data_IF_399199555371
#
_entry.id   IF_399199555371
#
_cell.length_a   1.000
_cell.length_b   1.000
_cell.length_c   1.000
_cell.angle_alpha   90.00
_cell.angle_beta   90.00
_cell.angle_gamma   90.00
#
_symmetry.space_group_name_H-M   'P 1'
#
loop_
_entity.id
_entity.type
_entity.pdbx_description
1 polymer ?
#
# COMPACT_ATOMS: atom_id res chain seq x y z
N UNK A 1 2.75 20.46 6.44
CA UNK A 1 2.79 21.07 4.92
C UNK A 1 1.30 20.15 4.45
N UNK A 2 1.37 20.89 3.30
CA UNK A 2 0.06 20.34 2.54
C UNK A 2 0.49 19.25 2.14
N UNK A 3 -0.38 18.28 2.07
CA UNK A 3 0.05 16.73 1.60
C UNK A 3 -0.78 16.83 -0.04
N UNK A 4 0.42 16.01 -0.84
CA UNK A 4 0.49 15.50 -2.32
C UNK A 4 -0.54 14.81 -2.28
N UNK A 5 -1.25 14.67 -3.27
CA UNK A 5 -1.63 13.55 -3.98
C UNK A 5 -1.95 12.57 -4.93
N UNK A 6 -1.42 11.16 -4.92
CA UNK A 6 -0.95 10.25 -6.06
C UNK A 6 -2.23 9.45 -5.81
N UNK A 7 -1.88 8.46 -7.17
CA UNK A 7 -2.54 8.02 -7.02
C UNK A 7 -2.11 6.21 -7.32
N UNK A 8 -2.76 5.01 -7.28
CA UNK A 8 -1.97 3.76 -7.57
C UNK A 8 -2.10 2.87 -9.12
N UNK A 9 -1.40 3.25 -9.65
CA UNK A 9 -1.27 2.78 -11.10
C UNK A 9 -2.12 1.71 -11.27
N UNK A 10 -1.73 0.56 -10.58
CA UNK A 10 -2.39 -0.97 -10.71
C UNK A 10 -3.99 -0.69 -10.66
N UNK A 11 -4.14 0.50 -9.89
CA UNK A 11 -6.09 0.86 -10.38
C UNK A 11 -6.25 0.42 -11.93
N UNK A 12 -5.51 1.02 -12.71
CA UNK A 12 -5.58 0.55 -14.56
C UNK A 12 -5.33 -0.42 -14.90
N UNK A 13 -4.78 -1.09 -14.36
CA UNK A 13 -4.55 -3.25 -14.57
C UNK A 13 -5.54 -3.95 -14.05
N UNK A 14 -5.96 -3.98 -12.83
CA UNK A 14 -6.55 -4.49 -12.42
C UNK A 14 -8.07 -4.73 -12.48
N UNK A 15 -9.15 -6.06 -12.78
CA UNK A 15 -10.37 -5.65 -13.54
C UNK A 15 -11.01 -4.98 -14.54
N UNK A 16 -9.75 -4.09 -15.20
CA UNK A 16 -10.20 -3.22 -16.54
C UNK A 16 -10.51 -4.25 -17.51
N UNK A 17 -11.08 -3.68 -18.66
CA UNK A 17 -11.62 -4.64 -20.19
C UNK A 17 -10.08 -4.46 -20.42
N UNK A 18 -9.48 -3.41 -20.66
CA UNK A 18 -8.25 -2.64 -21.25
C UNK A 18 -7.38 -2.26 -20.56
N UNK A 19 -5.96 -3.44 -20.11
CA UNK A 19 -5.27 -1.90 -19.46
C UNK A 19 -4.70 -1.24 -19.64
N UNK A 20 -4.60 0.61 -18.90
CA UNK A 20 -3.99 1.37 -19.41
C UNK A 20 -2.52 1.20 -18.91
N UNK A 21 -1.95 1.86 -20.65
CA UNK A 21 -0.58 1.77 -20.71
C UNK A 21 0.00 3.29 -19.51
N UNK A 22 1.12 2.86 -18.77
CA UNK A 22 1.62 4.07 -18.17
C UNK A 22 1.99 5.14 -18.49
N UNK A 23 2.54 5.42 -19.73
CA UNK A 23 2.67 6.91 -20.45
C UNK A 23 0.84 6.69 -20.68
N UNK A 24 0.33 6.32 -20.76
CA UNK A 24 -1.58 7.07 -20.88
C UNK A 24 -2.20 7.73 -19.31
N UNK A 25 -1.47 7.04 -18.75
CA UNK A 25 -2.20 7.14 -17.45
C UNK A 25 -0.99 8.66 -16.83
N UNK A 26 -0.03 8.51 -17.37
CA UNK A 26 0.70 9.95 -16.69
C UNK A 26 0.25 11.20 -17.31
N UNK A 27 -0.59 11.41 -18.99
CA UNK A 27 -1.15 12.29 -19.38
C UNK A 27 -2.35 12.28 -18.71
N UNK A 28 -3.26 11.79 -18.17
CA UNK A 28 -4.54 12.08 -17.54
C UNK A 28 -4.35 12.36 -16.33
N UNK A 29 -3.24 11.87 -15.56
CA UNK A 29 -2.89 12.51 -13.76
C UNK A 29 -2.51 14.40 -15.00
N UNK A 30 -1.32 14.26 -15.22
CA UNK A 30 -1.08 15.69 -15.41
C UNK A 30 -2.85 16.26 -15.78
N UNK A 31 -3.41 16.05 -16.83
CA UNK A 31 -4.61 17.06 -16.88
C UNK A 31 -5.79 17.03 -15.70
N UNK A 32 -5.61 16.29 -15.15
CA UNK A 32 -6.09 16.11 -13.49
C UNK A 32 -5.60 16.40 -12.85
N UNK A 33 -4.19 17.34 -12.63
CA UNK A 33 -3.70 18.39 -12.15
C UNK A 33 -3.30 17.57 -10.75
N UNK A 34 -3.04 15.73 -10.58
CA UNK A 34 -2.21 15.09 -9.34
C UNK A 34 -0.94 15.60 -9.07
N UNK A 35 -0.21 15.13 -7.82
CA UNK A 35 0.49 15.75 -7.81
C UNK A 35 1.94 14.34 -7.81
N UNK A 36 1.13 13.21 -8.32
CA UNK A 36 2.24 12.34 -8.56
C UNK A 36 1.37 10.71 -8.41
N UNK A 37 2.15 9.94 -9.14
CA UNK A 37 1.91 8.39 -9.69
C UNK A 37 2.12 7.36 -8.23
N UNK A 38 1.96 6.44 -7.54
CA UNK A 38 2.70 5.53 -7.33
C UNK A 38 3.11 4.27 -7.69
N UNK A 39 3.82 3.78 -8.38
CA UNK A 39 4.27 3.01 -9.36
C UNK A 39 3.49 1.31 -8.70
N UNK A 40 2.66 0.79 -9.23
CA UNK A 40 1.93 -0.70 -9.47
C UNK A 40 3.42 -1.20 -10.68
N UNK A 41 4.16 -2.06 -10.12
CA UNK A 41 4.74 -2.86 -11.15
C UNK A 41 4.58 -3.87 -11.80
N UNK A 42 2.84 -4.08 -12.26
CA UNK A 42 2.34 -5.04 -12.73
C UNK A 42 1.63 -5.40 -14.22
N UNK A 43 1.50 -6.11 -14.77
CA UNK A 43 1.01 -6.11 -15.90
C UNK A 43 1.99 -5.86 -16.72
N UNK A 44 1.57 -4.85 -17.69
CA UNK A 44 2.44 -3.76 -18.72
C UNK A 44 2.97 -2.34 -17.98
N UNK A 45 2.91 -2.62 -16.49
CA UNK A 45 3.39 -1.34 -16.29
C UNK A 45 5.31 -1.34 -16.00
N UNK A 46 6.03 -0.11 -15.44
CA UNK A 46 7.45 -0.38 -15.74
C UNK A 46 7.98 -1.41 -14.79
N UNK A 47 8.94 -1.72 -14.74
CA UNK A 47 9.48 -3.09 -13.78
C UNK A 47 11.00 -3.11 -13.92
N UNK A 48 11.58 -3.78 -12.79
CA UNK A 48 13.00 -3.94 -13.57
C UNK A 48 13.23 -5.32 -14.46
N UNK A 49 11.94 -5.45 -14.93
CA UNK A 49 12.59 -6.27 -15.99
C UNK A 49 12.39 -6.56 -17.52
N UNK A 50 10.98 -5.20 -17.68
CA UNK A 50 11.31 -4.23 -18.79
C UNK A 50 11.76 -2.86 -18.87
N UNK A 51 12.51 -2.65 -17.69
CA UNK A 51 13.56 -1.33 -17.58
C UNK A 51 14.59 -2.01 -17.37
N UNK A 52 15.48 -2.69 -17.64
CA UNK A 52 16.95 -3.67 -17.13
C UNK A 52 18.26 -2.46 -17.00
N UNK A 53 18.30 -1.11 -17.42
CA UNK A 53 19.12 -1.15 -17.61
C UNK A 53 19.14 0.81 -16.55
N UNK A 54 19.99 1.44 -16.49
CA UNK A 54 20.12 2.70 -15.54
C UNK A 54 19.56 3.31 -16.50
N UNK A 55 20.03 3.53 -17.86
CA UNK A 55 19.51 4.74 -18.48
C UNK A 55 17.75 4.19 -19.17
N UNK A 56 17.73 3.32 -18.96
CA UNK A 56 16.01 3.05 -19.58
C UNK A 56 15.06 3.34 -18.07
N UNK A 57 15.82 3.32 -16.88
CA UNK A 57 14.82 4.16 -15.57
C UNK A 57 15.56 5.23 -15.55
N UNK A 58 16.33 6.18 -16.02
CA UNK A 58 16.83 7.18 -15.95
C UNK A 58 15.67 8.40 -16.97
N UNK A 59 14.77 7.36 -18.13
CA UNK A 59 14.01 7.92 -19.27
C UNK A 59 12.62 7.65 -18.37
N UNK A 60 12.59 6.73 -17.41
CA UNK A 60 11.35 6.30 -17.17
C UNK A 60 10.97 7.78 -15.98
N UNK A 61 11.93 8.12 -14.97
CA UNK A 61 12.02 9.16 -14.33
C UNK A 61 11.98 10.18 -14.45
N UNK A 62 12.91 10.77 -16.00
CA UNK A 62 12.52 11.25 -16.73
C UNK A 62 11.27 11.65 -17.45
N UNK A 63 10.69 10.86 -17.63
CA UNK A 63 8.62 10.78 -18.27
C UNK A 63 8.45 10.93 -17.19
N UNK A 64 8.46 10.61 -16.48
CA UNK A 64 7.21 11.19 -15.21
C UNK A 64 6.86 12.51 -14.67
N UNK A 65 8.92 12.99 -14.74
CA UNK A 65 9.08 14.77 -14.54
C UNK A 65 8.49 15.88 -15.46
N UNK A 66 8.79 15.18 -16.56
CA UNK A 66 8.17 16.59 -18.18
C UNK A 66 6.57 15.98 -17.81
N UNK A 67 5.83 15.15 -17.18
CA UNK A 67 4.10 15.49 -16.89
C UNK A 67 3.82 16.05 -15.80
N UNK A 68 5.05 16.67 -14.94
CA UNK A 68 4.97 17.65 -13.85
C UNK A 68 4.79 16.70 -12.07
N UNK A 69 4.84 15.32 -12.85
CA UNK A 69 4.48 14.31 -11.38
C UNK A 69 5.41 13.77 -10.56
N UNK A 70 5.52 13.49 -9.59
CA UNK A 70 6.77 12.63 -9.24
C UNK A 70 6.20 11.42 -8.79
N UNK A 71 7.09 10.09 -8.66
CA UNK A 71 6.68 8.95 -7.52
C UNK A 71 6.69 9.02 -6.17
N UNK A 72 5.37 8.51 -5.40
CA UNK A 72 4.97 8.65 -4.05
C UNK A 72 5.64 7.20 -3.65
N UNK A 73 5.46 6.52 -4.05
CA UNK A 73 5.91 4.91 -3.68
C UNK A 73 5.78 4.05 -4.71
N UNK A 74 6.34 2.99 -4.43
CA UNK A 74 6.50 1.75 -5.47
C UNK A 74 5.35 0.24 -4.54
N UNK A 75 4.86 0.11 -5.28
CA UNK A 75 4.13 -1.60 -4.74
C UNK A 75 4.54 -2.66 -6.11
N UNK A 76 5.97 -3.19 -5.99
CA UNK A 76 6.28 -4.96 -6.25
C UNK A 76 5.26 -5.37 -6.63
N UNK A 77 5.83 -6.57 -7.84
CA UNK A 77 5.51 -7.51 -8.15
C UNK A 77 5.86 -8.54 -7.08
N UNK A 78 5.70 -8.69 -6.28
CA UNK A 78 6.21 -10.26 -5.44
C UNK A 78 4.90 -11.20 -5.15
N UNK A 79 3.68 -10.97 -5.15
CA UNK A 79 2.52 -11.49 -5.12
C UNK A 79 3.06 -13.73 -5.75
N UNK A 80 3.55 -13.76 -6.39
CA UNK A 80 4.20 -15.10 -6.87
C UNK A 80 5.07 -15.45 -5.82
N UNK A 81 6.15 -14.80 -5.18
CA UNK A 81 7.09 -15.31 -4.24
C UNK A 81 6.40 -15.34 -2.60
N UNK A 82 6.25 -16.89 -2.35
CA UNK A 82 6.01 -17.02 -0.70
C UNK A 82 6.84 -16.64 0.34
N UNK A 83 6.30 -16.44 1.23
CA UNK A 83 6.97 -15.67 2.04
C UNK A 83 6.94 -16.80 3.96
N UNK A 84 5.31 -16.78 4.02
CA UNK A 84 4.76 -17.16 5.30
C UNK A 84 4.74 -18.88 5.23
N UNK A 85 4.35 -19.73 4.53
CA UNK A 85 4.53 -21.20 3.81
C UNK A 85 5.51 -21.51 3.37
N UNK A 86 7.07 -20.53 3.50
CA UNK A 86 8.16 -21.31 3.55
C UNK A 86 9.12 -20.96 4.18
N UNK A 87 10.23 -21.98 4.45
CA UNK A 87 11.64 -21.94 5.62
C UNK A 87 12.31 -20.87 4.62
N UNK A 88 12.66 -21.31 3.11
CA UNK A 88 13.70 -20.32 2.27
C UNK A 88 12.86 -18.98 1.86
N UNK A 89 13.11 -18.08 1.87
CA UNK A 89 12.52 -16.79 1.65
C UNK A 89 13.66 -16.35 0.15
N UNK A 90 14.61 -16.74 0.05
CA UNK A 90 15.66 -16.68 -1.12
C UNK A 90 15.17 -16.15 -2.22
N UNK A 91 14.17 -16.78 -2.70
CA UNK A 91 13.06 -16.34 -3.79
C UNK A 91 12.83 -14.69 -3.87
N UNK A 92 11.91 -14.81 -2.72
CA UNK A 92 11.35 -13.12 -2.56
C UNK A 92 12.22 -12.14 -2.25
N UNK A 93 13.41 -12.61 -1.38
CA UNK A 93 14.62 -11.16 -1.16
C UNK A 93 15.12 -11.03 -2.27
N UNK A 94 15.85 -12.19 -3.41
CA UNK A 94 16.04 -11.34 -4.55
C UNK A 94 15.67 -11.09 -5.41
N UNK A 95 14.07 -10.99 -5.88
CA UNK A 95 12.99 -10.12 -6.50
C UNK A 95 13.01 -8.91 -5.73
N UNK A 96 12.91 -8.92 -4.32
CA UNK A 96 12.79 -7.47 -3.70
C UNK A 96 14.26 -6.71 -4.04
N UNK A 97 15.12 -7.35 -4.22
CA UNK A 97 16.38 -6.41 -3.67
C UNK A 97 16.35 -5.80 -5.57
N UNK A 98 15.96 -6.34 -6.52
CA UNK A 98 15.60 -6.30 -7.88
C UNK A 98 14.58 -5.18 -7.84
N UNK A 99 14.04 -4.93 -7.10
CA UNK A 99 13.04 -3.79 -7.15
C UNK A 99 13.26 -2.78 -6.16
N UNK A 100 14.39 -2.96 -4.83
CA UNK A 100 15.48 -1.84 -4.32
C UNK A 100 15.91 -1.14 -4.85
N UNK A 101 17.07 -1.67 -6.09
CA UNK A 101 17.60 -1.38 -6.72
C UNK A 101 16.90 -0.18 -8.13
N UNK A 102 15.81 -0.46 -8.85
CA UNK A 102 14.94 -0.04 -9.52
C UNK A 102 14.28 1.18 -8.75
N UNK A 103 13.62 1.35 -7.85
CA UNK A 103 13.39 2.22 -6.84
C UNK A 103 14.17 3.51 -6.82
N UNK A 104 15.81 2.81 -6.60
CA UNK A 104 16.76 4.08 -5.93
C UNK A 104 16.59 4.32 -7.22
N UNK A 105 16.66 3.79 -8.57
CA UNK A 105 17.01 4.64 -9.66
C UNK A 105 16.24 5.65 -9.95
N UNK A 106 14.98 5.27 -10.04
CA UNK A 106 13.65 6.28 -10.26
C UNK A 106 13.70 7.07 -9.18
N UNK A 107 14.52 7.43 -8.41
CA UNK A 107 14.23 8.30 -6.91
C UNK A 107 12.95 8.04 -6.14
N UNK A 108 12.46 6.83 -6.07
CA UNK A 108 11.33 6.41 -5.72
C UNK A 108 12.09 6.23 -3.75
N UNK A 109 11.25 6.75 -2.58
CA UNK A 109 11.69 6.05 -1.47
C UNK A 109 10.85 5.39 -0.19
N UNK A 110 9.85 5.01 -0.96
CA UNK A 110 9.03 3.72 -0.03
C UNK A 110 8.89 2.98 -1.60
N UNK A 111 9.11 1.72 -0.50
CA UNK A 111 8.34 0.12 -1.42
C UNK A 111 7.58 -0.49 -0.39
N UNK A 112 6.63 -0.90 -0.78
CA UNK A 112 5.35 -1.99 -0.43
C UNK A 112 5.89 -3.25 -0.11
N UNK A 113 5.51 -4.00 0.77
CA UNK A 113 5.48 -5.26 1.25
C UNK A 113 3.86 -5.59 1.47
N UNK A 114 3.75 -7.06 1.06
CA UNK A 114 2.66 -7.92 1.42
C UNK A 114 2.93 -9.27 2.34
N UNK A 115 2.07 -10.13 2.96
CA UNK A 115 2.16 -11.15 3.41
C UNK A 115 2.26 -12.09 2.40
N UNK A 116 1.42 -12.15 1.46
CA UNK A 116 1.42 -12.70 0.24
C UNK A 116 0.65 -14.10 0.23
N UNK A 117 0.15 -13.76 1.57
CA UNK A 117 -0.36 -15.73 1.58
C UNK A 117 -1.56 -15.37 2.02
N UNK A 118 -2.96 -16.24 1.93
CA UNK A 118 -4.46 -15.64 2.48
C UNK A 118 -4.34 -16.44 4.18
N UNK A 119 -4.84 -16.01 5.09
CA UNK A 119 -4.98 -16.19 6.49
C UNK A 119 -5.27 -17.83 6.41
N UNK A 120 -6.02 -18.43 5.11
CA UNK A 120 -6.42 -19.80 5.42
C UNK A 120 -4.99 -20.21 5.33
N UNK A 121 -3.81 -20.01 4.67
CA UNK A 121 -3.06 -20.78 4.34
C UNK A 121 -1.81 -21.74 6.14
N UNK A 122 -2.47 -21.26 7.04
CA UNK A 122 -2.33 -21.74 7.92
C UNK A 122 -2.78 -23.41 8.19
N UNK A 123 -4.33 -23.30 8.36
CA UNK A 123 -5.06 -24.27 8.01
C UNK A 123 -4.62 -25.43 7.12
N UNK A 124 -3.84 -25.04 5.90
CA UNK A 124 -4.24 -25.79 4.19
C UNK A 124 -2.54 -25.88 4.53
N UNK A 125 -2.14 -25.52 5.08
CA UNK A 125 -0.89 -26.50 4.87
C UNK A 125 0.24 -26.60 5.89
N UNK A 126 -1.07 -27.08 7.19
CA UNK A 126 -0.59 -27.45 8.48
C UNK A 126 0.50 -26.61 9.37
N UNK A 127 1.18 -25.28 9.32
CA UNK A 127 1.73 -24.18 9.62
C UNK A 127 1.01 -23.97 10.95
N UNK A 128 1.69 -24.12 12.28
CA UNK A 128 1.61 -22.62 13.22
C UNK A 128 1.80 -21.53 12.51
N UNK A 129 0.43 -20.71 12.87
CA UNK A 129 0.44 -19.18 12.60
C UNK A 129 1.69 -18.68 13.34
N UNK A 130 2.50 -18.87 14.72
CA UNK A 130 3.74 -18.23 15.33
C UNK A 130 4.64 -18.60 14.30
N UNK A 131 5.02 -19.96 13.66
CA UNK A 131 6.04 -19.97 12.42
C UNK A 131 6.31 -18.92 11.15
N UNK A 132 4.61 -19.23 10.84
CA UNK A 132 4.33 -18.02 9.36
C UNK A 132 5.10 -16.61 10.07
N UNK A 133 4.34 -16.14 11.22
CA UNK A 133 4.90 -15.02 11.94
C UNK A 133 6.93 -14.80 11.89
N UNK A 134 6.87 -15.64 12.57
CA UNK A 134 8.63 -15.34 12.33
C UNK A 134 9.20 -15.72 11.24
N UNK A 135 8.88 -16.14 10.76
CA UNK A 135 9.39 -16.19 9.07
C UNK A 135 9.26 -15.07 8.52
N UNK A 136 7.76 -14.71 8.17
CA UNK A 136 7.85 -13.11 8.19
C UNK A 136 8.79 -11.68 8.59
N UNK A 137 8.74 -12.04 9.80
CA UNK A 137 9.37 -11.30 10.65
C UNK A 137 11.09 -10.76 10.10
N UNK A 138 11.66 -12.54 9.90
CA UNK A 138 12.92 -12.82 9.60
C UNK A 138 13.25 -12.21 8.12
N UNK A 139 11.89 -12.88 7.09
CA UNK A 139 12.36 -11.97 5.55
C UNK A 139 12.41 -10.29 5.64
N UNK A 140 11.32 -10.01 6.29
CA UNK A 140 11.77 -8.68 6.52
C UNK A 140 11.86 -7.75 7.02
N UNK A 141 13.04 -8.65 7.94
CA UNK A 141 14.19 -7.99 8.97
C UNK A 141 15.12 -7.65 7.71
N UNK A 142 15.75 -8.82 7.04
CA UNK A 142 16.58 -8.57 5.87
C UNK A 142 16.17 -7.76 4.36
N UNK A 143 14.86 -8.11 4.41
CA UNK A 143 14.34 -7.11 3.43
C UNK A 143 14.57 -5.54 3.73
N UNK A 144 14.66 -5.35 4.98
CA UNK A 144 14.35 -3.98 5.24
C UNK A 144 15.88 -3.27 5.45
N UNK A 145 17.03 -4.49 5.56
CA UNK A 145 18.18 -3.99 5.50
C UNK A 145 18.89 -3.92 4.42
N UNK A 146 17.96 -4.59 2.91
CA UNK A 146 18.25 -4.41 1.96
C UNK A 146 18.14 -2.97 1.30
N UNK A 147 16.50 -2.49 1.92
CA UNK A 147 15.95 -1.34 1.44
C UNK A 147 16.73 -0.25 2.22
N UNK A 148 17.23 -0.09 3.71
CA UNK A 148 17.88 0.99 3.69
C UNK A 148 19.37 1.32 3.42
N UNK A 149 20.16 -0.15 2.45
CA UNK A 149 21.18 0.18 1.86
C UNK A 149 20.85 1.19 0.74
N UNK A 150 19.84 0.98 -0.01
CA UNK A 150 19.08 1.76 -1.18
C UNK A 150 18.10 3.14 -0.94
N UNK A 151 18.36 3.42 0.64
CA UNK A 151 17.71 4.29 0.98
C UNK A 151 16.28 4.69 0.56
N UNK A 152 15.66 3.19 1.11
CA UNK A 152 14.08 3.16 0.90
C UNK A 152 13.41 2.69 2.48
N UNK A 153 12.06 3.48 2.36
CA UNK A 153 11.47 3.27 3.59
C UNK A 153 10.70 1.21 3.41
N UNK A 154 10.26 0.67 3.76
CA UNK A 154 9.81 -0.41 3.84
C UNK A 154 8.32 -0.28 4.25
N UNK A 155 7.02 -0.23 3.63
CA UNK A 155 5.97 0.26 3.94
C UNK A 155 4.88 -1.48 3.83
N UNK A 156 4.59 -1.94 4.93
CA UNK A 156 3.41 -3.07 5.08
C UNK A 156 2.20 -3.11 4.53
N UNK A 157 1.35 -2.89 3.84
CA UNK A 157 0.18 -2.99 3.41
C UNK A 157 -0.15 -4.18 4.34
N UNK A 158 -1.39 -4.06 4.85
CA UNK A 158 -1.92 -5.27 5.57
C UNK A 158 -3.70 -5.35 5.29
N UNK A 159 -4.06 -6.19 4.93
CA UNK A 159 -5.38 -6.33 4.34
C UNK A 159 -5.91 -7.58 4.70
N UNK A 160 -7.48 -8.12 3.85
CA UNK A 160 -8.02 -8.84 4.83
C UNK A 160 -7.86 -10.19 3.97
N UNK A 161 -7.30 -10.06 2.68
CA UNK A 161 -6.86 -11.20 2.03
C UNK A 161 -5.65 -11.63 2.16
N UNK A 162 -4.44 -11.46 2.92
CA UNK A 162 -3.75 -11.69 3.31
C UNK A 162 -3.21 -12.26 5.22
N UNK A 163 -2.21 -13.01 5.21
CA UNK A 163 -1.82 -13.55 6.55
C UNK A 163 -1.21 -12.47 7.44
N UNK A 164 -2.53 -12.38 8.59
CA UNK A 164 -1.69 -11.61 9.87
C UNK A 164 -2.60 -10.43 10.03
N UNK A 165 -4.25 -10.62 9.73
CA UNK A 165 -5.15 -9.27 9.71
C UNK A 165 -5.48 -8.81 10.75
N UNK A 166 -5.58 -9.85 12.10
CA UNK A 166 -6.16 -9.13 13.29
C UNK A 166 -5.24 -7.76 13.50
N UNK A 167 -6.01 -6.51 14.16
CA UNK A 167 -5.32 -5.99 14.96
C UNK A 167 -4.74 -5.37 15.70
N UNK A 168 -4.43 -6.83 16.65
CA UNK A 168 -3.03 -7.06 17.13
C UNK A 168 -1.97 -7.88 16.63
N UNK A 169 -2.72 -8.67 15.73
CA UNK A 169 -1.41 -8.87 14.84
C UNK A 169 -0.61 -7.91 14.06
N UNK A 170 -1.35 -7.03 13.53
CA UNK A 170 -0.72 -5.19 12.46
C UNK A 170 -0.08 -5.23 13.16
N UNK A 171 -0.33 -4.91 14.59
CA UNK A 171 0.92 -4.22 15.31
C UNK A 171 1.88 -5.02 16.38
N UNK A 172 1.98 -5.80 16.01
CA UNK A 172 2.92 -6.98 16.87
C UNK A 172 3.94 -7.48 15.79
N UNK A 173 3.31 -7.36 14.65
CA UNK A 173 4.28 -7.35 13.14
C UNK A 173 4.97 -6.42 12.97
N UNK A 174 4.56 -5.26 13.05
CA UNK A 174 5.61 -3.80 13.12
C UNK A 174 6.37 -4.08 14.26
N UNK A 175 6.03 -4.00 15.16
CA UNK A 175 6.33 -4.17 16.50
C UNK A 175 8.05 -5.12 16.95
N UNK A 176 7.47 -6.64 15.86
CA UNK A 176 8.81 -7.45 15.78
C UNK A 176 9.64 -7.23 15.00
N UNK A 177 9.46 -6.68 13.46
CA UNK A 177 10.56 -6.18 12.85
C UNK A 177 11.32 -4.72 13.04
N UNK A 178 10.67 -4.38 13.50
CA UNK A 178 11.48 -2.72 14.65
C UNK A 178 11.82 -2.61 15.30
N UNK A 179 11.72 -4.11 16.11
CA UNK A 179 12.60 -4.65 17.62
C UNK A 179 14.05 -5.63 16.99
N UNK A 180 14.07 -5.75 15.43
CA UNK A 180 15.00 -5.95 14.86
C UNK A 180 16.51 -5.11 14.22
N UNK A 181 15.87 -3.97 15.04
CA UNK A 181 17.00 -2.54 14.30
C UNK A 181 16.18 -1.62 13.03
N UNK A 182 15.08 -2.38 12.57
CA UNK A 182 14.58 -1.53 11.50
C UNK A 182 13.43 -0.32 11.29
N UNK A 183 14.35 0.50 11.80
CA UNK A 183 13.44 1.98 11.70
C UNK A 183 12.86 2.55 10.52
N UNK A 184 13.39 1.67 9.37
CA UNK A 184 12.81 1.82 8.29
C UNK A 184 11.58 1.23 7.70
N UNK A 185 11.02 0.11 8.53
CA UNK A 185 9.79 -0.56 8.34
C UNK A 185 8.72 0.16 9.24
N UNK A 186 7.15 0.09 8.37
CA UNK A 186 6.14 0.80 9.19
C UNK A 186 4.90 0.21 8.32
N UNK A 187 3.68 0.47 8.67
CA UNK A 187 2.37 0.02 7.70
C UNK A 187 2.18 1.51 6.71
N UNK A 188 1.65 0.92 5.35
CA UNK A 188 0.98 1.05 4.75
C UNK A 188 -0.48 1.42 5.63
N UNK A 189 -0.83 2.74 5.84
CA UNK A 189 -2.40 2.48 6.15
C UNK A 189 -3.30 2.58 4.88
N UNK A 190 -4.05 1.79 4.81
CA UNK A 190 -5.32 1.78 4.02
C UNK A 190 -6.68 1.66 4.43
N UNK A 191 -7.13 3.01 4.18
CA UNK A 191 -8.40 3.46 5.23
C UNK A 191 -9.53 2.16 4.88
N UNK A 192 -9.51 1.67 3.60
CA UNK A 192 -10.69 0.30 3.11
C UNK A 192 -10.27 -0.95 3.94
N UNK A 193 -8.73 -0.69 3.65
CA UNK A 193 -8.37 -2.42 4.56
C UNK A 193 -8.50 -2.43 5.94
N UNK A 194 -8.27 -0.85 6.71
CA UNK A 194 -8.44 -0.65 8.31
C UNK A 194 -9.70 -1.25 8.12
N UNK A 195 -10.78 -0.48 7.85
CA UNK A 195 -12.47 -1.06 7.92
C UNK A 195 -12.26 -1.93 7.96
N UNK A 196 -11.61 -2.66 6.46
CA UNK A 196 -12.27 -4.55 6.98
C UNK A 196 -11.58 -5.52 8.00
N UNK A 197 -10.39 -5.02 8.37
CA UNK A 197 -9.06 -5.61 9.33
C UNK A 197 -10.18 -5.19 10.64
N UNK A 198 -10.49 -4.29 11.05
CA UNK A 198 -10.55 -3.48 12.39
C UNK A 198 -12.00 -3.54 12.70
N UNK A 199 -12.52 -3.26 11.44
CA UNK A 199 -14.73 -3.38 12.13
C UNK A 199 -15.24 -4.39 11.47
N UNK A 200 -14.77 -4.87 10.68
CA UNK A 200 -15.45 -6.32 9.61
C UNK A 200 -14.51 -7.38 10.17
N UNK A 201 -13.47 -7.46 10.51
CA UNK A 201 -12.65 -8.78 10.91
C UNK A 201 -12.79 -9.67 9.88
N UNK A 202 -12.94 -9.23 8.54
CA UNK A 202 -12.88 -10.03 7.54
C UNK A 202 -11.87 -10.69 6.89
N UNK A 203 -12.12 -12.27 6.83
CA UNK A 203 -11.66 -13.36 6.42
C UNK A 203 -10.56 -13.61 7.70
N UNK A 204 -10.42 -13.47 8.81
CA UNK A 204 -9.90 -13.68 10.01
C UNK A 204 -9.97 -15.03 10.48
N UNK A 205 -8.53 -15.47 10.55
CA UNK A 205 -8.78 -16.99 10.90
C UNK A 205 -9.07 -17.14 13.11
N UNK A 206 -10.28 -18.50 12.88
CA UNK A 206 -10.78 -18.02 14.21
C UNK A 206 -11.76 -17.42 14.55
N UNK A 207 -11.10 -17.25 15.55
CA UNK A 207 -12.14 -16.10 17.05
C UNK A 207 -11.90 -14.77 16.05
N UNK A 208 -13.21 -13.71 15.31
CA UNK A 208 -13.00 -12.45 15.50
C UNK A 208 -12.01 -11.64 16.02
N UNK A 209 -11.02 -10.80 15.73
CA UNK A 209 -10.44 -9.35 16.46
C UNK A 209 -11.51 -8.19 16.06
N UNK A 210 -11.98 -7.49 16.57
CA UNK A 210 -12.50 -6.27 16.28
C UNK A 210 -13.15 -5.11 17.03
N UNK A 211 -12.36 -4.02 16.28
CA UNK A 211 -12.34 -2.71 17.38
C UNK A 211 -13.71 -1.98 17.37
N UNK A 212 -13.87 -1.52 18.36
CA UNK A 212 -15.52 -0.73 18.64
C UNK A 212 -15.25 0.35 18.27
N UNK A 213 -14.05 1.69 17.57
CA UNK A 213 -14.40 2.50 17.00
C UNK A 213 -12.98 1.84 15.57
N UNK A 214 -13.27 0.78 15.01
CA UNK A 214 -12.98 0.30 13.44
C UNK A 214 -11.52 1.00 13.01
N UNK A 215 -11.98 0.82 11.99
CA UNK A 215 -9.98 1.84 11.32
C UNK A 215 -9.61 3.32 12.05
N UNK A 216 -10.28 3.88 12.87
CA UNK A 216 -9.91 5.07 13.63
C UNK A 216 -9.08 4.53 14.58
N UNK A 217 -9.55 3.86 15.31
CA UNK A 217 -9.24 3.15 16.76
C UNK A 217 -7.55 2.26 16.35
N UNK A 218 -7.75 1.48 14.81
CA UNK A 218 -5.93 0.98 14.47
C UNK A 218 -5.36 1.96 14.18
N UNK A 219 -6.10 3.10 13.74
CA UNK A 219 -5.05 4.01 13.66
C UNK A 219 -4.31 4.27 14.59
N UNK A 220 -4.80 5.22 15.82
CA UNK A 220 -4.83 5.06 16.82
C UNK A 220 -3.21 4.32 17.43
N UNK A 221 -3.78 3.00 17.18
CA UNK A 221 -3.39 1.95 17.93
C UNK A 221 -2.05 1.89 16.60
N UNK A 222 -1.44 1.86 15.73
CA UNK A 222 -0.16 2.24 15.02
C UNK A 222 -0.16 3.50 14.90
N UNK A 223 -0.21 4.64 15.90
CA UNK A 223 0.77 6.09 16.02
C UNK A 223 2.04 6.05 16.28
N UNK A 224 2.87 6.73 14.89
CA UNK A 224 4.11 6.09 15.14
C UNK A 224 4.56 5.12 14.30
N UNK A 225 4.16 4.17 13.95
CA UNK A 225 4.24 2.67 13.31
C UNK A 225 4.16 3.35 11.81
N UNK A 226 2.94 3.77 11.57
CA UNK A 226 2.71 4.08 9.80
C UNK A 226 3.48 5.38 9.17
N UNK A 227 4.16 4.72 7.83
CA UNK A 227 4.92 5.97 7.60
C UNK A 227 4.42 5.70 5.61
N UNK A 228 3.47 5.56 5.54
CA UNK A 228 2.44 5.57 4.14
C UNK A 228 1.03 5.64 4.44
N UNK A 229 0.42 6.18 3.62
CA UNK A 229 -1.08 6.41 3.68
C UNK A 229 -1.37 5.93 2.14
N UNK A 230 -2.75 4.99 1.83
CA UNK A 230 -3.87 5.08 0.77
C UNK A 230 -5.15 5.25 1.17
N UNK A 231 -5.64 6.08 0.55
CA UNK A 231 -7.06 6.20 1.05
C UNK A 231 -8.27 5.85 0.06
N UNK A 232 -9.07 5.65 0.41
CA UNK A 232 -9.97 5.01 -0.48
C UNK A 232 -11.55 4.52 0.22
N UNK A 233 -12.55 4.51 0.32
CA UNK A 233 -13.67 4.54 0.54
C UNK A 233 -14.04 2.71 0.46
N UNK A 234 -14.88 2.02 1.76
CA UNK A 234 -15.31 1.16 1.79
C UNK A 234 -16.83 0.48 2.61
N UNK A 235 -17.60 -0.28 1.56
CA UNK A 235 -18.79 -0.56 2.17
C UNK A 235 -19.09 -1.62 2.79
N UNK A 236 -17.48 -2.29 3.32
CA UNK A 236 -17.46 -3.07 4.38
C UNK A 236 -17.94 -4.69 3.40
N UNK A 237 -17.50 -4.70 2.07
CA UNK A 237 -17.56 -5.87 1.13
C UNK A 237 -16.55 -6.10 0.69
N UNK A 238 -15.82 -7.86 0.51
CA UNK A 238 -14.89 -8.58 -0.12
C UNK A 238 -15.22 -8.17 -1.40
N UNK A 239 -14.67 -8.15 -2.32
CA UNK A 239 -14.55 -8.30 -3.84
C UNK A 239 -14.14 -10.26 -4.12
N UNK A 240 -14.61 -9.97 -5.66
CA UNK A 240 -14.35 -11.66 -6.45
C UNK A 240 -12.96 -12.04 -5.85
N UNK A 241 -12.04 -11.22 -5.70
CA UNK A 241 -10.07 -11.61 -4.95
C UNK A 241 -10.11 -11.70 -4.02
N UNK A 242 -10.82 -11.77 -2.69
CA UNK A 242 -11.42 -12.11 -1.42
C UNK A 242 -10.51 -10.89 -0.38
N UNK A 243 -10.14 -9.64 -1.44
CA UNK A 243 -9.55 -8.75 -0.93
C UNK A 243 -10.48 -6.96 -0.75
N UNK A 244 -10.68 -6.32 0.23
CA UNK A 244 -11.29 -5.18 0.38
C UNK A 244 -12.12 -4.78 -0.95
N UNK A 245 -13.27 -4.40 -0.77
CA UNK A 245 -14.05 -3.66 -2.41
C UNK A 245 -13.78 -1.91 -2.34
N UNK A 246 -12.98 -1.38 -2.65
CA UNK A 246 -12.22 -0.33 -2.99
C UNK A 246 -13.26 0.67 -3.61
N UNK A 247 -14.39 1.24 -2.67
CA UNK A 247 -15.39 1.94 -3.01
C UNK A 247 -14.96 3.30 -3.67
N UNK A 248 -15.26 3.88 -4.84
CA UNK A 248 -15.06 5.35 -5.09
C UNK A 248 -15.62 6.22 -3.68
N UNK A 249 -14.75 7.38 -3.54
CA UNK A 249 -15.30 8.09 -2.26
C UNK A 249 -16.68 8.65 -2.14
N UNK A 250 -17.22 8.58 -1.20
CA UNK A 250 -19.00 8.83 -0.95
C UNK A 250 -19.29 7.81 -1.41
N UNK A 251 -19.36 6.63 -1.76
CA UNK A 251 -20.18 5.65 -2.07
C UNK A 251 -19.90 4.44 -1.03
N UNK A 252 -19.11 4.67 0.02
CA UNK A 252 -19.38 3.30 0.50
C UNK A 252 -19.61 3.91 2.81
N UNK A 253 -18.67 3.30 3.32
CA UNK A 253 -19.51 3.79 4.63
C UNK A 253 -18.70 5.02 5.21
N UNK A 254 -17.45 5.18 5.00
CA UNK A 254 -16.50 5.58 5.86
C UNK A 254 -16.56 7.00 5.75
N UNK A 255 -16.61 7.50 7.08
CA UNK A 255 -16.47 9.10 7.38
C UNK A 255 -15.52 9.59 7.31
N UNK A 256 -15.18 10.58 6.40
CA UNK A 256 -13.89 11.27 5.91
C UNK A 256 -13.49 12.58 6.42
N UNK A 257 -14.69 12.89 7.46
CA UNK A 257 -14.63 14.24 7.37
C UNK A 257 -14.08 13.70 9.37
N UNK A 258 -14.32 12.34 9.77
CA UNK A 258 -13.26 12.10 11.35
C UNK A 258 -12.49 11.64 10.98
N UNK A 259 -11.96 10.91 9.64
CA UNK A 259 -10.83 9.86 9.98
C UNK A 259 -9.67 10.92 9.08
N UNK A 260 -9.55 12.35 8.33
CA UNK A 260 -8.72 13.18 8.14
C UNK A 260 -8.14 13.48 9.21
N UNK A 261 -8.88 14.21 10.26
CA UNK A 261 -8.59 14.99 11.09
C UNK A 261 -7.62 14.51 12.06
N UNK A 262 -7.82 12.75 11.94
CA UNK A 262 -7.31 11.98 13.02
C UNK A 262 -5.96 11.77 12.43
N UNK A 263 -5.73 11.56 10.92
CA UNK A 263 -4.62 10.72 9.69
C UNK A 263 -3.91 12.24 10.32
N UNK A 264 -3.80 13.74 9.94
CA UNK A 264 -3.20 14.64 10.06
C UNK A 264 -2.47 14.82 11.05
N UNK A 265 -3.17 14.31 12.71
CA UNK A 265 -3.07 14.18 14.09
C UNK A 265 -2.18 12.81 14.17
N UNK A 266 -1.90 12.29 13.33
CA UNK A 266 -1.00 10.88 13.96
C UNK A 266 0.55 11.15 13.60
N UNK A 267 0.85 12.02 12.86
CA UNK A 267 1.92 12.07 12.67
C UNK A 267 2.92 11.67 11.38
N UNK A 268 2.09 10.87 10.78
CA UNK A 268 2.26 10.16 9.52
C UNK A 268 3.77 11.55 8.73
N UNK A 269 4.73 10.63 8.74
CA UNK A 269 6.07 11.15 7.99
C UNK A 269 5.55 11.20 6.36
N UNK A 270 4.75 10.69 6.14
CA UNK A 270 4.61 10.94 4.49
C UNK A 270 3.49 12.13 4.30
N UNK A 271 4.45 13.39 3.61
CA UNK A 271 3.78 13.65 2.18
C UNK A 271 2.68 13.66 1.21
N UNK A 272 2.38 12.25 1.40
CA UNK A 272 1.13 11.69 0.47
C UNK A 272 0.06 11.11 0.92
N UNK A 273 -0.76 11.04 -0.26
CA UNK A 273 -2.23 10.53 0.26
C UNK A 273 -2.14 10.02 -1.56
N UNK A 274 -2.20 8.78 -1.56
CA UNK A 274 -2.38 8.18 -2.53
C UNK A 274 -3.84 7.27 -2.39
N UNK A 275 -4.93 7.78 -3.97
CA UNK A 275 -5.91 7.18 -3.98
C UNK A 275 -6.09 5.38 -4.13
N UNK A 276 -6.56 4.34 -3.94
CA UNK A 276 -6.29 3.48 -3.86
C UNK A 276 -7.68 2.82 -4.67
N UNK A 277 -7.80 2.50 -5.70
CA UNK A 277 -8.49 1.86 -6.77
C UNK A 277 -8.65 1.06 -7.20
N UNK A 278 -7.97 0.08 -6.45
CA UNK A 278 -7.43 -1.32 -6.54
C UNK A 278 -8.94 -2.48 -7.07
N UNK A 279 -8.44 -3.20 -7.90
CA UNK A 279 -10.10 -3.99 -8.72
C UNK A 279 -11.19 -3.21 -8.58
N UNK A 280 -11.16 -1.62 -8.81
CA UNK A 280 -12.25 -1.11 -9.17
C UNK A 280 -12.62 -1.25 -10.57
N UNK A 281 -13.69 -1.78 -11.29
CA UNK A 281 -13.89 -1.84 -12.48
C UNK A 281 -14.40 -0.45 -13.24
N UNK A 282 -13.35 -0.09 -14.47
CA UNK A 282 -13.46 1.33 -14.96
C UNK A 282 -13.21 2.42 -14.38
N UNK A 283 -11.58 2.07 -13.34
CA UNK A 283 -11.35 2.83 -12.01
C UNK A 283 -10.86 4.39 -13.12
N UNK A 284 -10.67 4.58 -13.97
CA UNK A 284 -10.27 5.52 -15.08
C UNK A 284 -11.80 6.91 -14.67
N UNK A 285 -12.69 6.50 -14.72
CA UNK A 285 -13.63 7.07 -14.75
C UNK A 285 -14.59 8.24 -13.47
N UNK A 286 -14.00 7.18 -12.23
CA UNK A 286 -14.08 8.13 -11.03
C UNK A 286 -12.63 8.38 -10.37
N UNK A 287 -11.47 8.43 -11.57
CA UNK A 287 -10.19 9.15 -10.29
C UNK A 287 -10.78 10.62 -10.55
N UNK A 288 -10.93 11.42 -11.25
CA UNK A 288 -11.27 12.76 -11.51
C UNK A 288 -12.19 13.19 -10.47
N UNK A 289 -13.10 12.72 -9.82
CA UNK A 289 -14.26 12.62 -8.75
C UNK A 289 -13.30 12.57 -7.70
N UNK A 290 -12.42 11.65 -7.36
CA UNK A 290 -11.89 10.68 -6.29
C UNK A 290 -10.52 12.04 -5.98
N UNK A 291 -10.17 12.86 -6.83
CA UNK A 291 -9.19 13.60 -6.90
C UNK A 291 -9.71 14.83 -6.06
N UNK A 292 -11.18 15.22 -6.93
CA UNK A 292 -11.90 16.30 -6.55
C UNK A 292 -12.32 16.37 -4.96
N UNK A 293 -12.41 15.31 -4.63
CA UNK A 293 -12.96 14.58 -3.32
C UNK A 293 -12.06 15.03 -2.21
N UNK A 294 -10.90 14.53 -2.63
CA UNK A 294 -9.64 14.76 -1.74
C UNK A 294 -9.13 15.95 -1.62
N UNK A 295 -9.17 17.00 -2.82
CA UNK A 295 -8.77 18.07 -2.61
C UNK A 295 -9.75 19.25 -2.06
N UNK A 296 -10.77 19.02 -1.81
CA UNK A 296 -12.11 19.61 -0.92
C UNK A 296 -11.23 19.15 0.56
N UNK A 297 -11.34 17.83 0.59
CA UNK A 297 -10.73 17.86 2.28
C UNK A 297 -9.56 17.82 2.71
N UNK A 298 -8.41 18.14 1.75
CA UNK A 298 -6.89 18.95 1.86
C UNK A 298 -7.12 20.51 2.42
N UNK A 299 -7.82 21.00 1.21
CA UNK A 299 -8.56 22.32 1.59
C UNK A 299 -9.45 22.45 2.90
N UNK A 300 -10.42 22.02 3.40
CA UNK A 300 -11.27 21.72 4.51
C UNK A 300 -10.46 21.78 5.82
N UNK A 301 -9.33 20.89 5.73
CA UNK A 301 -8.16 20.38 6.93
C UNK A 301 -7.03 21.29 6.68
N UNK A 302 -6.68 21.72 5.76
CA UNK A 302 -5.66 22.90 5.96
C UNK A 302 -4.66 23.43 7.23
N UNK A 303 -5.54 23.69 8.29
CA UNK A 303 -4.96 24.54 8.84
C UNK A 303 -4.64 22.85 10.40
N UNK A 304 -5.27 21.65 10.06
CA UNK A 304 -5.02 21.31 11.24
C UNK A 304 -2.93 20.42 11.00
N UNK A 305 -2.64 20.80 9.59
CA UNK A 305 -1.64 20.03 9.67
C UNK A 305 -0.50 21.32 9.20
N UNK A 306 -0.52 22.21 9.82
CA UNK A 306 0.02 23.15 9.82
C UNK A 306 1.00 23.32 10.54
#
# INVERSE_FOLDING_TARGET
MAKKISIGSWAYVFNQKEEISFHKILHGLEDLKLDGVELGSFGKHPTPRSHPTKASRDRLKKEVADHGLAFSGIAPDLWSFKLVSVEDPAPYLAAFLGYCTFAQDLGIKLIRVDAVEPPSIFEKEKIDPKVGFDRAVKAWDVACKMAADHGLEVSWEFEPGFAFNKPSEIVSMIDAVRAMGNSNFGAMYDSCHAHMCAKIGALQPGEKETLAGGGIELLHNLKGRINHVHLIDSDGSLNEHSTSTHNPFGTGHLNFDEYIPELLKAGIPSDWWCIDLCFWPDAWDVTADSMKFLGKLKEKYASIGA
#
